data_IF_967882464946
#
_entry.id   IF_967882464946
#
_cell.length_a   1.000
_cell.length_b   1.000
_cell.length_c   1.000
_cell.angle_alpha   90.00
_cell.angle_beta   90.00
_cell.angle_gamma   90.00
#
_symmetry.space_group_name_H-M   'P 1'
#
loop_
_entity.id
_entity.type
_entity.pdbx_description
1 polymer ?
#
# COMPACT_ATOMS: atom_id res chain seq x y z
N UNK A 1 14.00 2.07 -9.10
CA UNK A 1 13.04 1.59 -8.70
C UNK A 1 12.16 0.92 -9.62
N UNK A 2 11.54 0.02 -9.19
CA UNK A 2 10.77 -0.77 -10.61
C UNK A 2 9.66 -0.27 -11.19
N UNK A 3 9.65 -0.05 -12.49
CA UNK A 3 8.14 1.12 -12.92
C UNK A 3 6.59 0.04 -12.71
N UNK A 4 6.01 1.23 -12.75
CA UNK A 4 4.35 0.64 -12.54
C UNK A 4 3.82 0.22 -13.65
N UNK A 5 3.43 -0.98 -13.67
CA UNK A 5 2.51 -1.52 -14.81
C UNK A 5 1.46 -0.56 -15.84
N UNK A 6 2.05 -0.79 -16.98
CA UNK A 6 0.60 0.52 -17.53
C UNK A 6 -1.00 0.53 -17.28
N UNK A 7 -0.95 -0.92 -17.30
CA UNK A 7 -2.69 -0.69 -16.48
C UNK A 7 -3.01 -0.27 -15.42
N UNK A 8 -1.89 -0.34 -14.46
CA UNK A 8 -2.17 0.39 -13.38
C UNK A 8 -2.11 2.05 -13.69
N UNK A 9 -1.34 2.46 -14.47
CA UNK A 9 -0.99 3.99 -14.72
C UNK A 9 -2.73 4.07 -15.38
N UNK A 10 -3.13 3.58 -16.83
CA UNK A 10 -3.85 3.99 -17.04
C UNK A 10 -5.52 3.50 -16.69
N UNK A 11 -5.11 2.84 -15.03
CA UNK A 11 -6.86 3.20 -14.29
C UNK A 11 -6.20 4.99 -13.22
N UNK A 12 -4.91 4.87 -13.01
CA UNK A 12 -4.40 6.10 -11.96
C UNK A 12 -5.07 7.18 -12.78
N UNK A 13 -5.15 7.20 -14.45
CA UNK A 13 -5.27 8.66 -15.23
C UNK A 13 -6.84 9.28 -14.88
N UNK A 14 -7.50 8.15 -14.01
CA UNK A 14 -8.86 8.54 -14.22
C UNK A 14 -9.25 9.47 -12.81
N UNK A 15 -8.09 9.58 -11.83
CA UNK A 15 -8.17 10.06 -10.84
C UNK A 15 -7.67 12.02 -10.65
N UNK A 16 -7.86 12.67 -9.78
CA UNK A 16 -7.54 13.86 -10.23
C UNK A 16 -5.80 13.98 -10.42
N UNK A 17 -5.56 14.70 -10.84
CA UNK A 17 -4.02 14.66 -11.13
C UNK A 17 -3.13 14.70 -9.51
N UNK A 18 -3.97 15.46 -8.64
CA UNK A 18 -3.59 15.34 -6.93
C UNK A 18 -3.44 14.62 -6.79
N UNK A 19 -4.34 13.47 -6.75
CA UNK A 19 -4.24 12.22 -6.32
C UNK A 19 -3.01 11.25 -6.72
N UNK A 20 -3.50 11.40 -7.74
CA UNK A 20 -2.22 10.64 -8.86
C UNK A 20 -0.65 10.49 -8.40
N UNK A 21 -0.36 12.67 -8.08
CA UNK A 21 0.91 12.57 -7.49
C UNK A 21 0.88 12.15 -6.04
N UNK A 22 0.09 12.22 -5.01
CA UNK A 22 0.68 11.28 -3.55
C UNK A 22 0.49 10.11 -3.85
N UNK A 23 0.16 9.56 -4.82
CA UNK A 23 0.31 7.71 -5.44
C UNK A 23 1.46 7.77 -5.50
N UNK A 24 2.28 8.15 -6.42
CA UNK A 24 3.64 8.47 -6.72
C UNK A 24 4.66 8.77 -5.50
N UNK A 25 4.40 9.86 -5.10
CA UNK A 25 5.05 10.49 -3.94
C UNK A 25 5.02 9.36 -2.27
N UNK A 26 3.79 8.69 -1.89
CA UNK A 26 3.91 8.14 -1.08
C UNK A 26 4.70 6.73 -1.98
N UNK A 27 4.36 6.22 -2.79
CA UNK A 27 5.16 5.22 -3.45
C UNK A 27 6.81 5.43 -2.96
N UNK A 28 7.20 6.08 -3.46
CA UNK A 28 8.35 6.36 -3.70
C UNK A 28 9.19 6.72 -2.05
N UNK A 29 8.31 7.30 -1.15
CA UNK A 29 8.64 7.25 0.58
C UNK A 29 8.82 5.55 0.78
N UNK A 30 7.68 5.08 0.51
CA UNK A 30 7.54 3.57 1.19
C UNK A 30 8.62 2.83 0.58
N UNK A 31 8.79 2.81 -0.73
CA UNK A 31 9.71 1.95 -1.16
C UNK A 31 11.30 2.18 -0.97
N UNK A 32 11.67 3.57 -0.40
CA UNK A 32 13.08 3.87 -0.17
C UNK A 32 12.90 3.21 1.54
N UNK A 33 11.50 3.09 2.60
CA UNK A 33 11.94 2.26 3.95
C UNK A 33 11.94 1.16 3.73
N UNK A 34 10.91 0.27 2.67
CA UNK A 34 10.80 -0.96 2.56
C UNK A 34 11.37 -2.10 2.03
N UNK A 35 12.11 -1.23 0.82
CA UNK A 35 12.82 -2.19 -0.37
C UNK A 35 14.01 -2.77 0.15
N UNK A 36 14.19 -3.87 0.21
CA UNK A 36 13.51 -4.87 -1.07
C UNK A 36 11.95 -5.39 -0.51
N UNK A 37 11.30 -5.49 -1.37
CA UNK A 37 9.39 -6.11 -0.81
C UNK A 37 8.97 -6.65 -2.77
N UNK A 38 7.47 -6.66 -1.91
CA UNK A 38 6.76 -7.34 -3.22
C UNK A 38 6.00 -6.07 -3.05
N UNK A 39 5.52 -5.86 -4.54
CA UNK A 39 4.40 -4.82 -4.49
C UNK A 39 3.53 -5.08 -5.59
N UNK A 40 2.12 -5.09 -4.78
CA UNK A 40 1.39 -6.13 -5.11
C UNK A 40 0.07 -5.12 -5.74
N UNK A 41 -0.34 -4.83 -7.03
CA UNK A 41 -0.94 -4.58 -7.48
C UNK A 41 -2.65 -4.96 -7.49
N UNK A 42 -3.68 -4.06 -6.39
CA UNK A 42 -5.22 -5.39 -6.45
C UNK A 42 -6.03 -4.11 -6.31
N UNK A 43 -7.14 -4.85 -7.20
CA UNK A 43 -8.22 -3.67 -7.32
C UNK A 43 -9.74 -4.85 -6.81
N UNK A 44 -10.15 -4.33 -5.78
CA UNK A 44 -11.56 -5.05 -5.23
C UNK A 44 -12.22 -3.77 -5.27
N UNK A 45 -12.25 -2.90 -3.94
CA UNK A 45 -13.13 -2.28 -3.79
C UNK A 45 -12.72 -1.36 -4.11
N UNK A 46 -11.33 -0.91 -4.22
CA UNK A 46 -10.49 0.47 -4.51
C UNK A 46 -9.42 -0.25 -5.04
N UNK A 47 -8.64 0.88 -5.60
CA UNK A 47 -7.34 0.28 -6.52
C UNK A 47 -6.28 0.10 -5.11
N UNK A 48 -5.68 -0.36 -4.38
CA UNK A 48 -4.67 -0.68 -4.10
C UNK A 48 -3.68 -1.36 -4.57
N UNK A 49 -2.26 -0.87 -3.69
CA UNK A 49 -0.87 -1.16 -3.95
C UNK A 49 -0.23 -1.58 -2.77
N UNK A 50 0.16 -2.92 -2.57
CA UNK A 50 0.01 -3.41 -0.80
C UNK A 50 1.39 -3.65 -1.03
N UNK A 51 2.01 -3.50 0.21
CA UNK A 51 3.90 -4.07 0.25
C UNK A 51 3.82 -5.12 1.18
N UNK A 52 4.26 -6.34 0.71
CA UNK A 52 4.69 -7.32 1.46
C UNK A 52 6.11 -7.83 1.76
N UNK A 53 6.25 -8.94 2.73
CA UNK A 53 7.71 -9.40 2.47
C UNK A 53 8.00 -10.65 1.42
N UNK A 54 6.46 -10.83 1.43
CA UNK A 54 6.42 -11.98 0.00
C UNK A 54 5.31 -11.71 -0.87
N UNK A 55 4.96 -12.41 -1.80
CA UNK A 55 3.91 -12.61 -2.62
C UNK A 55 2.61 -12.48 -1.89
N UNK A 56 2.81 -13.56 -0.73
CA UNK A 56 1.36 -13.52 -0.01
C UNK A 56 0.75 -12.26 0.78
N UNK A 57 0.73 -11.40 -0.12
CA UNK A 57 -0.57 -10.25 0.72
C UNK A 57 -1.14 -10.11 1.46
N UNK A 58 -1.95 -11.35 1.78
CA UNK A 58 -2.93 -11.10 2.83
C UNK A 58 -2.22 -11.70 4.21
N UNK A 59 -1.03 -12.95 3.83
CA UNK A 59 -0.52 -13.10 5.27
C UNK A 59 0.82 -12.55 5.81
N UNK A 60 1.62 -12.36 4.60
CA UNK A 60 2.82 -11.12 4.63
C UNK A 60 3.05 -9.71 4.58
N UNK A 61 1.61 -9.07 4.08
CA UNK A 61 1.48 -7.78 4.01
C UNK A 61 1.65 -6.52 4.94
N UNK A 62 2.52 -5.99 4.83
CA UNK A 62 3.14 -4.92 5.85
C UNK A 62 2.47 -3.65 5.72
N UNK A 63 1.96 -2.64 4.63
CA UNK A 63 1.23 -1.79 4.44
C UNK A 63 0.72 -1.62 2.99
N UNK A 64 -0.16 -0.34 2.57
CA UNK A 64 -0.38 0.02 1.29
C UNK A 64 -1.14 0.96 1.30
N UNK A 65 -1.23 1.69 -0.37
CA UNK A 65 -1.93 2.50 -0.63
C UNK A 65 -2.87 2.30 -1.27
N UNK A 66 -4.08 2.40 -0.38
CA UNK A 66 -5.56 2.58 -1.18
C UNK A 66 -6.24 4.22 -1.92
N UNK A 67 -6.18 3.65 -3.04
CA UNK A 67 -6.11 5.26 -3.59
C UNK A 67 -8.31 5.35 -3.62
N UNK A 68 -8.23 6.79 -3.16
CA UNK A 68 -9.83 6.80 -3.29
C UNK A 68 -9.94 8.21 -4.13
N UNK A 69 -11.33 8.42 -4.31
CA UNK A 69 -11.43 10.27 -4.81
C UNK A 69 -10.61 11.07 -5.22
N UNK A 70 -10.41 11.68 -3.58
CA UNK A 70 -9.96 12.68 -3.19
C UNK A 70 -8.67 12.60 -2.45
N UNK A 71 -8.16 11.30 -2.15
CA UNK A 71 -6.95 11.22 -1.13
C UNK A 71 -6.53 9.75 -1.09
N UNK A 72 -5.65 9.52 -0.55
CA UNK A 72 -4.81 8.41 -0.37
C UNK A 72 -5.00 7.40 0.87
N UNK A 73 -5.37 6.10 1.39
CA UNK A 73 -4.99 6.15 2.45
C UNK A 73 -3.61 5.20 2.48
N UNK A 74 -2.94 5.14 3.66
CA UNK A 74 -1.85 4.78 4.22
C UNK A 74 -1.85 3.35 4.79
N UNK A 75 -2.19 2.33 4.99
CA UNK A 75 -2.66 1.51 5.68
C UNK A 75 -1.46 0.76 6.24
N UNK A 76 -1.98 0.26 7.26
CA UNK A 76 -0.89 -0.56 7.78
C UNK A 76 -1.82 -1.90 8.44
N UNK A 77 -1.34 -3.02 8.13
CA UNK A 77 -1.66 -4.01 7.93
C UNK A 77 -1.94 -4.56 9.82
N UNK A 78 -0.96 -4.04 10.88
CA UNK A 78 -0.53 -4.60 12.29
C UNK A 78 -0.90 -3.28 12.35
N UNK A 79 -1.34 -2.31 12.03
CA UNK A 79 -1.82 -0.66 12.44
C UNK A 79 -2.11 -1.05 14.05
N UNK A 80 -3.19 -2.08 14.41
CA UNK A 80 -4.02 -2.06 15.51
C UNK A 80 -3.20 -2.03 16.59
N UNK A 81 -1.61 -2.70 16.65
CA UNK A 81 -0.96 -2.54 17.19
C UNK A 81 0.57 -1.75 17.56
N UNK A 82 0.52 -0.78 16.03
CA UNK A 82 1.30 0.02 16.69
C UNK A 82 1.09 1.44 17.25
N UNK A 83 1.97 1.72 17.83
CA UNK A 83 2.32 2.99 18.69
C UNK A 83 1.69 4.47 18.42
N UNK A 84 1.82 4.75 17.25
CA UNK A 84 0.78 5.61 17.16
C UNK A 84 1.27 7.05 18.27
N UNK A 85 2.11 7.85 17.85
CA UNK A 85 2.98 8.44 18.67
C UNK A 85 2.25 9.90 18.50
N UNK A 86 1.85 10.24 17.48
CA UNK A 86 1.23 11.39 16.73
C UNK A 86 -0.46 11.45 16.30
N UNK A 87 -0.99 9.92 16.64
CA UNK A 87 -2.22 9.99 16.67
C UNK A 87 -2.83 10.06 15.32
N UNK A 88 -1.90 9.75 14.52
CA UNK A 88 -2.17 9.72 13.19
C UNK A 88 -3.41 8.62 12.63
N UNK A 89 -3.04 7.49 12.92
CA UNK A 89 -4.00 6.00 13.07
C UNK A 89 -5.02 6.44 12.53
N UNK A 90 -5.98 5.83 11.90
CA UNK A 90 -7.38 5.87 12.11
C UNK A 90 -8.07 4.63 11.68
N UNK A 91 -9.09 4.52 12.21
CA UNK A 91 -9.70 2.71 11.98
C UNK A 91 -10.30 1.80 12.96
N UNK A 92 -11.38 1.16 12.74
CA UNK A 92 -11.89 0.37 13.77
C UNK A 92 -11.50 -1.41 13.91
N UNK A 93 -10.96 -1.38 12.67
CA UNK A 93 -10.69 -3.02 12.84
C UNK A 93 -9.55 -3.71 13.36
N UNK A 94 -9.73 -4.64 13.67
CA UNK A 94 -8.97 -5.81 14.70
C UNK A 94 -7.73 -5.00 14.27
N UNK A 95 -7.36 -5.50 13.37
CA UNK A 95 -5.72 -5.21 13.22
C UNK A 95 -5.27 -4.06 12.14
N UNK A 96 -6.17 -3.78 11.15
CA UNK A 96 -6.09 -2.58 10.39
C UNK A 96 -5.88 -1.09 10.99
N UNK A 97 -5.10 -0.03 10.32
CA UNK A 97 -5.64 1.44 10.39
C UNK A 97 -4.71 2.00 9.58
N UNK A 98 -4.85 3.00 9.40
CA UNK A 98 -4.69 3.62 7.82
C UNK A 98 -4.41 5.04 8.11
N UNK A 99 -3.61 6.17 7.97
CA UNK A 99 -3.40 7.20 8.12
C UNK A 99 -3.81 7.92 6.63
N UNK A 100 -4.71 8.90 6.80
CA UNK A 100 -5.18 9.60 5.18
C UNK A 100 -4.43 10.71 4.96
N UNK A 101 -3.69 10.46 3.75
CA UNK A 101 -3.10 11.76 2.97
C UNK A 101 -3.29 12.21 1.94
N UNK A 102 -4.20 13.75 2.19
CA UNK A 102 -4.69 14.75 1.81
C UNK A 102 -3.85 15.18 0.52
N UNK A 103 -2.76 16.29 1.09
CA UNK A 103 -1.99 16.71 1.01
C UNK A 103 -0.05 16.28 0.40
N UNK A 104 0.41 16.76 -0.42
CA UNK A 104 1.41 16.16 -0.68
C UNK A 104 2.57 16.71 0.88
N UNK A 105 2.07 17.44 1.54
CA UNK A 105 3.00 17.60 2.78
C UNK A 105 2.28 16.71 4.05
N UNK A 106 1.48 15.63 3.54
CA UNK A 106 0.91 14.92 4.40
C UNK A 106 1.89 13.81 4.05
N UNK A 107 2.12 13.51 3.13
CA UNK A 107 2.80 12.22 2.05
C UNK A 107 4.28 12.68 2.73
N UNK A 108 4.93 14.05 2.73
CA UNK A 108 6.16 14.02 3.07
C UNK A 108 6.51 14.16 4.65
N UNK A 109 5.72 14.13 5.45
CA UNK A 109 5.55 14.15 6.67
C UNK A 109 6.66 13.12 7.42
N UNK A 110 7.70 13.67 7.97
CA UNK A 110 8.91 12.80 8.81
C UNK A 110 8.13 11.98 9.17
N UNK A 111 7.05 11.87 10.21
CA UNK A 111 6.16 10.72 10.85
C UNK A 111 6.32 9.53 9.76
N UNK A 112 5.91 9.59 8.95
CA UNK A 112 5.36 8.52 7.71
C UNK A 112 6.72 7.63 7.80
N UNK A 113 8.15 8.13 7.86
CA UNK A 113 8.79 6.91 7.67
C UNK A 113 9.29 5.97 9.19
N UNK A 114 9.01 6.84 10.12
CA UNK A 114 8.91 6.12 11.38
C UNK A 114 8.06 5.22 11.75
N UNK A 115 6.61 5.46 11.29
CA UNK A 115 5.52 4.44 11.25
C UNK A 115 5.86 3.21 10.38
N UNK A 116 6.33 3.80 8.56
CA UNK A 116 7.35 2.48 8.28
C UNK A 116 7.86 1.68 8.78
N UNK A 117 9.11 2.30 9.09
CA UNK A 117 10.11 1.67 10.13
C UNK A 117 9.40 0.60 11.39
N UNK A 118 8.01 1.34 11.71
CA UNK A 118 7.90 0.57 13.12
C UNK A 118 6.91 -0.74 12.03
N UNK A 119 6.34 -0.30 11.16
CA UNK A 119 5.55 -1.69 10.43
C UNK A 119 6.65 -2.77 10.11
N UNK A 120 7.94 -2.02 9.50
CA UNK A 120 8.77 -3.11 9.29
C UNK A 120 9.27 -4.35 10.15
N UNK A 121 9.45 -3.46 11.69
CA UNK A 121 10.04 -4.16 12.61
C UNK A 121 8.87 -5.05 13.05
N UNK A 122 7.72 -5.24 12.97
CA UNK A 122 6.69 -5.68 13.79
C UNK A 122 6.67 -6.89 12.60
N UNK A 123 6.75 -6.70 11.17
CA UNK A 123 6.78 -7.80 9.72
C UNK A 123 7.84 -8.66 10.43
N UNK A 124 9.07 -7.78 11.36
CA UNK A 124 10.43 -9.01 10.71
C UNK A 124 10.71 -8.59 9.24
N UNK A 125 10.24 -7.68 8.82
CA UNK A 125 10.92 -7.40 7.65
C UNK A 125 12.28 -6.84 7.31
N UNK A 126 13.38 -7.89 6.81
CA UNK A 126 14.74 -6.85 6.39
C UNK A 126 14.71 -5.99 5.03
N UNK A 127 15.32 -5.46 5.76
CA UNK A 127 14.93 -4.10 4.45
C UNK A 127 16.90 -3.99 3.74
N UNK A 128 17.25 -3.04 2.56
CA UNK A 128 18.61 -3.17 2.41
C UNK A 128 18.33 -3.24 0.60
N UNK A 129 19.84 -4.06 0.53
CA UNK A 129 20.19 -4.47 -1.01
C UNK A 129 19.16 -5.59 -1.66
N UNK A 130 18.60 -5.17 -2.42
CA UNK A 130 17.57 -6.50 -3.97
C UNK A 130 16.89 -5.82 -4.28
N UNK A 131 16.71 -6.51 -4.95
CA UNK A 131 14.99 -5.53 -6.05
C UNK A 131 13.71 -6.04 -5.45
N UNK A 132 13.15 -4.69 -5.40
CA UNK A 132 11.72 -5.01 -5.41
C UNK A 132 10.96 -5.59 -6.74
N UNK A 133 10.09 -6.27 -6.36
CA UNK A 133 8.82 -6.78 -7.72
C UNK A 133 7.39 -6.48 -7.56
N UNK A 134 7.50 -6.43 -8.63
CA UNK A 134 5.62 -5.29 -8.87
C UNK A 134 5.23 -6.27 -9.19
N UNK A 135 4.05 -6.60 -8.63
CA UNK A 135 3.48 -7.94 -9.37
C UNK A 135 2.07 -7.31 -9.80
N UNK A 136 1.04 -7.62 -10.68
CA UNK A 136 -0.04 -6.69 -11.03
C UNK A 136 -1.02 -8.20 -10.79
N UNK A 137 -2.39 -8.05 -9.74
CA UNK A 137 -3.24 -8.74 -9.65
C UNK A 137 -4.50 -8.51 -9.93
N UNK A 138 -4.95 -9.20 -10.98
CA UNK A 138 -6.07 -8.61 -11.87
C UNK A 138 -7.54 -8.99 -10.58
N UNK A 139 -7.68 -8.42 -9.96
CA UNK A 139 -8.85 -8.90 -9.11
C UNK A 139 -10.02 -8.06 -9.31
N UNK A 140 -11.16 -8.52 -10.22
CA UNK A 140 -12.21 -7.54 -10.29
C UNK A 140 -13.33 -8.12 -9.09
N UNK A 141 -13.75 -6.87 -8.14
CA UNK A 141 -14.61 -7.37 -7.59
C UNK A 141 -16.00 -7.58 -7.79
N UNK A 142 -16.81 -7.11 -8.65
CA UNK A 142 -18.03 -7.63 -8.51
C UNK A 142 -18.44 -8.96 -9.12
N UNK A 143 -19.08 -9.43 -10.16
CA UNK A 143 -19.59 -10.39 -10.25
C UNK A 143 -18.42 -11.54 -10.27
N UNK A 144 -17.08 -10.85 -10.20
CA UNK A 144 -16.72 -12.24 -10.23
C UNK A 144 -15.80 -12.64 -9.07
N UNK A 145 -15.90 -11.87 -7.88
CA UNK A 145 -15.58 -12.07 -6.59
C UNK A 145 -15.26 -13.52 -6.26
N UNK A 146 -16.28 -14.57 -6.54
CA UNK A 146 -16.09 -15.78 -6.44
C UNK A 146 -15.24 -16.39 -7.15
N UNK A 147 -15.06 -16.08 -8.19
CA UNK A 147 -13.90 -16.77 -9.14
C UNK A 147 -12.64 -16.70 -8.62
N UNK A 148 -12.46 -15.12 -8.57
CA UNK A 148 -11.06 -14.88 -8.04
C UNK A 148 -10.45 -15.67 -7.54
N UNK A 149 -11.23 -16.18 -6.68
CA UNK A 149 -10.43 -17.14 -4.82
C UNK A 149 -9.52 -17.70 -5.99
N UNK A 150 -10.18 -19.03 -7.01
CA UNK A 150 -9.27 -20.16 -7.61
C UNK A 150 -8.45 -19.37 -8.68
N UNK A 151 -8.44 -17.99 -9.38
CA UNK A 151 -7.61 -17.23 -9.78
C UNK A 151 -6.60 -16.54 -9.77
N UNK A 152 -6.25 -15.95 -8.28
CA UNK A 152 -5.81 -14.93 -8.31
C UNK A 152 -4.50 -15.83 -7.69
N UNK A 153 -4.25 -16.87 -7.31
CA UNK A 153 -3.45 -17.70 -6.94
C UNK A 153 -2.35 -17.22 -7.93
N UNK A 154 -2.42 -17.46 -8.74
CA UNK A 154 -1.69 -17.32 -9.74
C UNK A 154 0.33 -17.77 -9.21
#
# INVERSE_FOLDING_TARGET
MAKLPKDFLDLLRKYDRGVQELVFTLRDVILEELAPCFETIVEVYMISIVYASTERIMKDGICYIGVLKDRVNLGFHQGAHMRDPYGLLEGTGKQMRHIKIRHMSDALNPAIRAYLQEACERAGHETGFGKTRTVTMAVKRKSSAKRIVGTTRL
#
